data_IF_681600946923
#
_entry.id   IF_681600946923
#
_cell.length_a   1.000
_cell.length_b   1.000
_cell.length_c   1.000
_cell.angle_alpha   90.00
_cell.angle_beta   90.00
_cell.angle_gamma   90.00
#
_symmetry.space_group_name_H-M   'P 1'
#
loop_
_entity.id
_entity.type
_entity.pdbx_description
1 polymer ?
#
# COMPACT_ATOMS: atom_id res chain seq x y z
N UNK A 1 -37.73 -15.79 -7.89
CA UNK A 1 -36.50 -15.17 -7.24
C UNK A 1 -35.63 -14.01 -8.03
N UNK A 2 -35.72 -13.06 -7.80
CA UNK A 2 -35.41 -11.72 -8.14
C UNK A 2 -33.63 -11.64 -8.78
N UNK A 3 -32.91 -11.48 -10.36
CA UNK A 3 -31.54 -11.22 -10.30
C UNK A 3 -31.51 -9.59 -9.79
N UNK A 4 -32.05 -9.64 -8.54
CA UNK A 4 -30.95 -8.34 -8.14
C UNK A 4 -29.61 -8.47 -8.07
N UNK A 5 -29.39 -7.61 -8.86
CA UNK A 5 -27.31 -7.46 -8.96
C UNK A 5 -26.81 -7.29 -7.84
N UNK A 6 -25.91 -8.47 -7.01
CA UNK A 6 -25.40 -8.30 -5.96
C UNK A 6 -24.42 -7.29 -5.68
N UNK A 7 -23.72 -6.79 -4.72
CA UNK A 7 -23.10 -5.94 -4.38
C UNK A 7 -21.93 -5.94 -5.18
N UNK A 8 -20.85 -7.08 -5.12
CA UNK A 8 -20.20 -7.35 -6.04
C UNK A 8 -20.08 -7.57 -7.78
N UNK A 9 -21.17 -7.65 -7.94
CA UNK A 9 -21.63 -7.60 -9.79
C UNK A 9 -21.64 -5.92 -9.86
N UNK A 10 -22.38 -5.07 -8.93
CA UNK A 10 -22.24 -3.79 -9.04
C UNK A 10 -21.04 -3.12 -8.94
N UNK A 11 -20.48 -3.47 -7.98
CA UNK A 11 -18.76 -2.73 -7.67
C UNK A 11 -17.67 -3.41 -8.93
N UNK A 12 -18.41 -4.38 -9.75
CA UNK A 12 -17.09 -4.81 -10.78
C UNK A 12 -17.79 -3.39 -11.53
N UNK A 13 -19.18 -3.50 -12.12
CA UNK A 13 -19.34 -2.59 -12.74
C UNK A 13 -18.72 -0.91 -12.95
N UNK A 14 -19.00 -0.91 -11.65
CA UNK A 14 -18.11 0.72 -11.31
C UNK A 14 -16.65 0.96 -11.81
N UNK A 15 -16.38 -0.05 -11.49
CA UNK A 15 -14.90 -0.62 -11.92
C UNK A 15 -14.86 -0.01 -13.54
N UNK A 16 -15.20 -1.38 -13.87
CA UNK A 16 -15.33 -1.15 -15.17
C UNK A 16 -15.60 -0.04 -15.95
N UNK A 17 -16.37 0.72 -15.74
CA UNK A 17 -16.70 2.23 -16.22
C UNK A 17 -15.96 3.29 -16.47
N UNK A 18 -14.98 2.89 -15.36
CA UNK A 18 -13.85 3.75 -15.24
C UNK A 18 -12.57 3.39 -15.41
N UNK A 19 -12.44 2.45 -15.46
CA UNK A 19 -11.19 1.75 -15.87
C UNK A 19 -10.52 2.35 -16.71
N UNK A 20 -10.26 3.02 -17.60
CA UNK A 20 -9.27 3.77 -18.67
C UNK A 20 -9.17 5.37 -18.34
N UNK A 21 -10.22 5.53 -17.76
CA UNK A 21 -10.14 7.11 -16.94
C UNK A 21 -9.71 7.71 -16.05
N UNK A 22 -8.29 8.09 -15.27
CA UNK A 22 -7.53 8.24 -14.35
C UNK A 22 -8.39 8.99 -13.31
N UNK A 23 -9.48 10.11 -13.77
CA UNK A 23 -10.00 10.98 -13.38
C UNK A 23 -11.13 10.64 -12.86
N UNK A 24 -12.00 9.74 -13.64
CA UNK A 24 -12.79 9.33 -13.34
C UNK A 24 -12.83 7.81 -12.20
N UNK A 25 -11.64 7.42 -12.13
CA UNK A 25 -11.13 6.37 -11.14
C UNK A 25 -11.02 7.49 -10.12
N UNK A 26 -10.39 8.73 -9.62
CA UNK A 26 -10.45 9.34 -8.50
C UNK A 26 -11.71 9.54 -8.09
N UNK A 27 -12.76 10.31 -9.02
CA UNK A 27 -13.53 10.43 -8.63
C UNK A 27 -14.63 9.34 -7.93
N UNK A 28 -14.33 7.95 -8.15
CA UNK A 28 -14.87 6.37 -7.93
C UNK A 28 -14.22 6.37 -6.18
N UNK A 29 -12.86 6.44 -6.09
CA UNK A 29 -12.65 6.19 -4.86
C UNK A 29 -12.98 7.45 -3.76
N UNK A 30 -13.42 8.59 -4.43
CA UNK A 30 -13.97 9.60 -3.74
C UNK A 30 -15.23 9.64 -2.96
N UNK A 31 -15.88 8.88 -3.95
CA UNK A 31 -17.62 8.71 -3.66
C UNK A 31 -17.15 7.23 -2.82
N UNK A 32 -16.36 6.74 -2.37
CA UNK A 32 -16.26 5.34 -1.24
C UNK A 32 -16.61 6.02 -0.15
N UNK A 33 -15.91 7.06 0.01
CA UNK A 33 -15.81 7.60 1.04
C UNK A 33 -17.45 8.43 1.49
N UNK A 34 -17.77 9.03 0.97
CA UNK A 34 -19.29 9.13 1.42
C UNK A 34 -20.64 8.24 1.69
N UNK A 35 -20.03 7.05 1.44
CA UNK A 35 -21.12 6.10 2.07
C UNK A 35 -22.11 5.53 0.95
N UNK A 36 -23.29 4.94 1.24
CA UNK A 36 -24.15 4.63 0.37
C UNK A 36 -24.86 5.72 -0.27
N UNK A 37 -25.28 6.44 0.91
CA UNK A 37 -26.40 7.99 0.83
C UNK A 37 -25.70 8.92 0.66
N UNK A 38 -24.25 9.34 0.44
CA UNK A 38 -23.83 10.27 0.03
C UNK A 38 -23.75 11.04 1.22
N UNK A 39 -23.71 10.70 2.68
CA UNK A 39 -23.51 11.17 4.04
C UNK A 39 -22.89 10.30 4.33
N UNK A 40 -21.66 10.37 4.83
CA UNK A 40 -20.93 9.61 5.44
C UNK A 40 -19.23 10.31 6.27
N UNK A 41 -19.86 11.44 7.23
CA UNK A 41 -19.28 12.40 7.81
C UNK A 41 -17.93 11.72 8.78
N UNK A 42 -17.85 10.33 9.55
CA UNK A 42 -16.96 9.56 9.92
C UNK A 42 -16.18 8.94 8.81
N UNK A 43 -16.39 8.78 8.09
CA UNK A 43 -15.13 8.40 6.62
C UNK A 43 -14.64 9.26 6.42
N UNK A 44 -15.27 10.24 5.82
CA UNK A 44 -14.44 11.37 5.40
C UNK A 44 -13.16 11.88 5.70
N UNK A 45 -12.59 11.92 6.97
CA UNK A 45 -10.88 12.32 7.30
C UNK A 45 -10.32 11.25 6.76
N UNK A 46 -10.21 9.65 6.53
CA UNK A 46 -9.34 8.58 5.91
C UNK A 46 -9.40 8.91 4.76
N UNK A 47 -10.42 9.77 3.90
CA UNK A 47 -9.85 9.36 2.50
C UNK A 47 -8.70 10.54 2.63
N UNK A 48 -7.93 11.17 3.20
CA UNK A 48 -6.56 11.98 2.83
C UNK A 48 -5.56 11.07 2.03
N UNK A 49 -5.58 10.04 2.79
CA UNK A 49 -4.42 9.03 2.60
C UNK A 49 -4.56 8.54 1.10
N UNK A 50 -5.56 7.81 0.83
CA UNK A 50 -5.87 7.39 -0.64
C UNK A 50 -5.81 8.38 -1.15
N UNK A 51 -6.80 9.35 -1.41
CA UNK A 51 -6.44 10.54 -2.66
C UNK A 51 -5.37 11.18 -2.72
N UNK A 52 -4.17 11.33 -1.43
CA UNK A 52 -3.24 11.85 -2.09
C UNK A 52 -2.45 10.42 -2.70
N UNK A 53 -2.58 9.45 -2.33
CA UNK A 53 -1.93 8.83 -3.37
C UNK A 53 -2.68 8.29 -4.79
N UNK A 54 -3.43 8.53 -4.79
CA UNK A 54 -4.19 8.11 -6.04
C UNK A 54 -3.95 9.33 -6.96
N UNK A 55 -3.67 10.82 -6.21
CA UNK A 55 -3.78 11.37 -7.20
C UNK A 55 -2.35 11.41 -7.81
N UNK A 56 -0.77 10.64 -6.88
CA UNK A 56 0.42 11.12 -7.66
C UNK A 56 0.90 9.79 -8.37
N UNK A 57 -0.45 8.51 -8.17
CA UNK A 57 -0.74 7.63 -9.54
C UNK A 57 -0.88 8.44 -10.90
N UNK A 58 -1.86 8.99 -10.67
CA UNK A 58 -2.47 9.78 -11.95
C UNK A 58 -1.13 10.66 -12.36
N UNK A 59 -0.51 11.47 -11.31
CA UNK A 59 0.48 12.57 -11.85
C UNK A 59 1.54 11.70 -12.70
N UNK A 60 1.96 10.25 -12.18
CA UNK A 60 3.18 9.64 -12.58
C UNK A 60 2.48 8.80 -13.86
N UNK A 61 1.38 8.86 -14.07
CA UNK A 61 1.15 8.16 -15.13
C UNK A 61 1.13 6.87 -15.57
N UNK A 62 0.62 6.08 -14.29
CA UNK A 62 0.29 4.70 -14.04
C UNK A 62 -0.70 4.07 -14.22
N UNK A 63 -1.49 4.99 -14.02
CA UNK A 63 -2.95 4.94 -14.31
C UNK A 63 -3.98 5.26 -15.96
N UNK A 64 -2.84 5.74 -16.88
CA UNK A 64 -3.09 5.52 -18.09
C UNK A 64 -3.38 4.52 -18.58
N UNK A 65 -4.51 4.73 -19.66
CA UNK A 65 -4.69 3.25 -20.68
C UNK A 65 -3.80 2.82 -21.22
N UNK A 66 -3.88 1.74 -21.28
CA UNK A 66 -2.74 0.71 -21.69
C UNK A 66 -2.42 0.67 -23.30
N UNK A 67 -3.16 1.31 -24.18
CA UNK A 67 -3.46 1.49 -25.14
C UNK A 67 -3.19 2.33 -26.15
N UNK A 68 -2.66 3.43 -24.54
CA UNK A 68 -1.99 5.19 -25.21
C UNK A 68 -1.42 5.11 -25.42
N UNK A 69 -0.76 6.33 -26.20
CA UNK A 69 0.13 7.16 -26.05
C UNK A 69 1.65 7.02 -25.71
N UNK A 70 0.77 7.08 -24.03
CA UNK A 70 1.79 7.24 -22.99
C UNK A 70 1.31 6.11 -22.23
N UNK A 71 1.94 4.93 -22.21
CA UNK A 71 0.87 3.51 -21.97
C UNK A 71 1.35 3.72 -20.20
N UNK A 72 -0.11 3.39 -19.39
CA UNK A 72 -0.16 3.18 -18.27
C UNK A 72 0.44 1.90 -17.72
N UNK A 73 0.71 1.40 -16.47
CA UNK A 73 1.13 0.07 -16.26
C UNK A 73 0.06 -0.62 -15.84
N UNK A 74 0.17 -2.00 -16.55
CA UNK A 74 -0.96 -3.15 -16.10
C UNK A 74 -0.95 -3.42 -14.93
N UNK A 75 0.27 -3.44 -14.34
CA UNK A 75 0.42 -3.80 -12.62
C UNK A 75 -0.63 -3.08 -11.53
N UNK A 76 -0.21 -1.84 -11.77
CA UNK A 76 -0.27 -0.49 -10.87
C UNK A 76 -1.97 -0.32 -11.16
N UNK A 77 -2.60 -0.88 -12.33
CA UNK A 77 -3.90 -0.40 -12.91
C UNK A 77 -4.43 -1.62 -12.20
N UNK A 78 -3.82 -2.82 -11.83
CA UNK A 78 -4.98 -4.44 -11.61
C UNK A 78 -5.16 -4.02 -9.90
N UNK A 79 -3.47 -3.61 -9.07
CA UNK A 79 -3.71 -3.41 -7.78
C UNK A 79 -4.94 -2.12 -7.47
N UNK A 80 -4.53 -0.92 -8.84
CA UNK A 80 -6.06 0.11 -8.23
C UNK A 80 -7.34 -0.74 -8.07
N UNK A 81 -7.48 -1.13 -8.84
CA UNK A 81 -8.84 -1.66 -9.20
C UNK A 81 -9.19 -2.57 -8.26
N UNK A 82 -8.33 -3.70 -7.81
CA UNK A 82 -8.87 -4.40 -6.30
C UNK A 82 -9.77 -3.66 -5.49
N UNK A 83 -8.50 -2.45 -5.18
CA UNK A 83 -8.80 -1.42 -4.36
C UNK A 83 -9.88 -1.13 -4.77
N UNK A 84 -10.42 -0.17 -5.39
CA UNK A 84 -11.77 0.21 -5.98
C UNK A 84 -12.89 -0.56 -6.15
N UNK A 85 -12.67 -2.05 -6.12
CA UNK A 85 -13.62 -2.83 -6.05
C UNK A 85 -14.19 -2.99 -4.72
N UNK A 86 -13.16 -3.58 -3.90
CA UNK A 86 -12.93 -3.96 -2.26
C UNK A 86 -13.82 -2.59 -1.69
N UNK A 87 -13.61 -1.53 -1.71
CA UNK A 87 -14.23 -0.16 -1.60
C UNK A 87 -15.51 0.18 -1.99
N UNK A 88 -15.75 -0.34 -3.54
CA UNK A 88 -17.33 -0.10 -3.82
C UNK A 88 -17.79 -1.20 -3.67
N UNK A 89 -17.61 -2.40 -3.24
CA UNK A 89 -18.24 -3.20 -2.59
C UNK A 89 -19.33 -3.53 -1.68
N UNK A 90 -17.61 -2.90 -0.22
CA UNK A 90 -18.27 -3.08 0.89
C UNK A 90 -19.41 -1.73 1.39
N UNK A 91 -19.30 -0.47 0.34
CA UNK A 91 -20.08 0.88 0.56
C UNK A 91 -21.50 0.11 -0.06
N UNK A 92 -21.39 -1.16 -0.97
CA UNK A 92 -22.64 -1.02 -1.72
C UNK A 92 -23.63 -2.79 -0.76
N UNK A 93 -22.89 -3.00 -0.04
CA UNK A 93 -23.63 -3.76 0.68
C UNK A 93 -23.94 -3.08 2.37
N UNK A 94 -22.76 -2.16 2.61
CA UNK A 94 -23.51 -1.23 3.77
C UNK A 94 -25.28 -0.44 3.75
N UNK A 95 -25.18 0.10 1.98
CA UNK A 95 -26.19 0.26 1.43
C UNK A 95 -27.46 -0.67 1.02
N UNK A 96 -27.05 -1.66 1.55
CA UNK A 96 -28.23 -3.12 1.94
C UNK A 96 -28.11 -3.68 0.51
N UNK A 97 -27.44 -3.72 -0.75
CA UNK A 97 -27.17 -4.94 -1.52
C UNK A 97 -26.94 -5.88 -1.14
N UNK A 98 -27.17 -7.33 -1.76
CA UNK A 98 -26.93 -8.24 -1.12
C UNK A 98 -26.00 -9.17 -1.97
N UNK A 99 -26.03 -10.52 -2.23
CA UNK A 99 -25.09 -11.65 -2.68
C UNK A 99 -24.25 -12.19 -1.70
N UNK A 100 -23.18 -12.99 -2.33
CA UNK A 100 -21.73 -13.45 -1.59
C UNK A 100 -20.95 -12.45 -1.42
N UNK A 101 -19.90 -11.90 -1.02
CA UNK A 101 -18.90 -11.28 -0.47
C UNK A 101 -17.74 -11.77 -1.87
N UNK A 102 -17.29 -10.76 -2.66
CA UNK A 102 -15.97 -11.40 -3.80
C UNK A 102 -14.45 -11.55 -3.49
N UNK A 103 -14.04 -10.96 -2.31
CA UNK A 103 -13.42 -11.62 -1.40
C UNK A 103 -13.62 -11.19 -0.18
N UNK A 104 -12.73 -11.98 0.76
CA UNK A 104 -12.76 -11.69 2.09
C UNK A 104 -12.45 -10.18 3.27
N UNK A 105 -11.49 -9.08 1.91
CA UNK A 105 -10.89 -7.99 2.33
C UNK A 105 -12.16 -7.34 2.34
N UNK A 106 -13.58 -7.13 1.21
CA UNK A 106 -14.58 -6.73 1.67
C UNK A 106 -15.47 -6.97 3.09
N UNK A 107 -14.95 -7.90 3.99
CA UNK A 107 -15.06 -7.99 5.26
C UNK A 107 -14.56 -7.19 6.29
N UNK A 108 -13.15 -6.71 5.72
CA UNK A 108 -12.43 -5.56 6.63
C UNK A 108 -12.86 -4.87 6.65
N UNK A 109 -13.35 -4.23 5.27
CA UNK A 109 -14.23 -2.90 4.48
C UNK A 109 -15.27 -3.06 5.56
N UNK A 110 -16.07 -3.13 5.62
CA UNK A 110 -17.04 -3.83 6.43
C UNK A 110 -17.08 -2.95 7.49
N UNK A 111 -15.70 -3.98 8.61
CA UNK A 111 -15.51 -3.45 9.76
C UNK A 111 -15.20 -2.34 9.83
N UNK A 112 -14.42 -1.27 8.76
CA UNK A 112 -13.84 -0.13 8.75
C UNK A 112 -15.73 0.99 8.66
N UNK A 113 -16.21 0.57 7.79
CA UNK A 113 -17.46 1.17 7.31
C UNK A 113 -18.38 0.76 8.42
N UNK A 114 -18.35 0.10 9.92
CA UNK A 114 -19.18 -0.11 11.30
C UNK A 114 -18.23 0.87 12.31
N UNK A 115 -17.04 0.44 11.86
CA UNK A 115 -16.01 1.27 13.02
C UNK A 115 -15.20 1.73 12.28
N UNK A 116 -14.93 3.26 12.74
CA UNK A 116 -13.97 3.80 11.06
C UNK A 116 -13.06 4.51 12.49
N UNK A 117 -11.99 3.82 12.59
CA UNK A 117 -10.59 4.38 13.19
C UNK A 117 -9.73 3.68 12.58
N UNK A 118 -8.21 4.51 12.74
CA UNK A 118 -6.85 4.19 11.65
C UNK A 118 -6.80 2.22 11.18
N UNK A 119 -6.84 1.84 12.48
CA UNK A 119 -6.52 0.47 12.58
C UNK A 119 -7.44 -0.10 11.45
N UNK A 120 -8.69 -0.34 11.95
CA UNK A 120 -9.45 -0.52 10.42
C UNK A 120 -9.84 -0.15 8.99
N UNK A 121 -9.35 1.22 9.16
CA UNK A 121 -8.67 1.82 7.59
C UNK A 121 -7.53 0.83 7.47
N UNK A 122 -6.36 1.04 7.87
CA UNK A 122 -5.14 0.11 7.21
C UNK A 122 -5.28 -1.08 7.57
N UNK A 123 -5.86 -2.15 8.17
CA UNK A 123 -6.34 -3.12 7.67
C UNK A 123 -7.08 -4.05 6.55
N UNK A 124 -8.22 -3.45 6.41
CA UNK A 124 -8.97 -3.06 5.14
C UNK A 124 -8.26 -2.63 3.90
N UNK A 125 -7.76 -1.28 4.14
CA UNK A 125 -6.74 -1.24 2.76
C UNK A 125 -5.45 -1.83 2.72
N UNK A 126 -4.95 -2.30 3.53
CA UNK A 126 -3.89 -2.89 3.44
C UNK A 126 -4.10 -4.27 2.88
N UNK A 127 -5.27 -4.97 3.53
CA UNK A 127 -5.28 -6.24 2.91
C UNK A 127 -5.70 -6.35 1.04
N UNK A 128 -6.33 -4.87 0.61
CA UNK A 128 -6.58 -5.05 -0.28
C UNK A 128 -5.59 -4.83 -1.27
N UNK A 129 -4.21 -4.10 -0.74
CA UNK A 129 -3.36 -4.27 -1.86
C UNK A 129 -2.55 -5.29 -1.83
N UNK A 130 -2.39 -5.53 -0.74
CA UNK A 130 -1.30 -7.34 -0.39
C UNK A 130 -1.81 -8.25 -1.22
N UNK A 131 -3.38 -8.56 -1.60
CA UNK A 131 -4.09 -9.89 -2.06
C UNK A 131 -3.88 -9.34 -3.23
N UNK A 132 -4.01 -8.04 -3.95
CA UNK A 132 -3.63 -7.49 -5.37
C UNK A 132 -1.75 -7.31 -5.43
N UNK A 133 -1.47 -7.10 -4.62
CA UNK A 133 0.40 -7.56 -4.83
C UNK A 133 0.37 -8.75 -5.58
N UNK A 134 -0.10 -10.24 -4.75
CA UNK A 134 0.01 -11.05 -4.97
C UNK A 134 -0.64 -11.82 -5.79
N UNK A 135 -1.75 -11.42 -5.93
CA UNK A 135 -2.80 -11.83 -7.44
C UNK A 135 -2.10 -11.30 -8.21
N UNK A 136 -1.51 -10.46 -8.82
CA UNK A 136 -0.79 -10.29 -9.59
C UNK A 136 0.83 -9.84 -10.06
N UNK A 137 1.45 -11.15 -9.19
CA UNK A 137 2.66 -10.91 -9.30
C UNK A 137 3.43 -11.38 -10.55
N UNK A 138 2.62 -12.13 -11.48
CA UNK A 138 2.41 -12.01 -12.86
C UNK A 138 3.07 -10.87 -13.45
N UNK A 139 2.16 -9.63 -13.64
CA UNK A 139 2.35 -8.45 -13.71
C UNK A 139 3.52 -7.63 -13.52
N UNK A 140 3.81 -7.76 -12.31
CA UNK A 140 5.20 -6.78 -11.66
C UNK A 140 6.32 -7.79 -12.45
N UNK A 141 5.89 -9.07 -12.98
CA UNK A 141 7.26 -9.96 -13.61
C UNK A 141 7.95 -9.13 -14.95
N UNK A 142 6.90 -8.46 -15.61
CA UNK A 142 6.93 -8.22 -16.36
C UNK A 142 7.47 -6.79 -16.62
N UNK A 143 7.28 -5.80 -15.91
CA UNK A 143 7.80 -4.65 -15.27
C UNK A 143 9.59 -4.35 -15.36
N UNK A 144 9.61 -3.16 -15.80
CA UNK A 144 11.33 -2.78 -15.83
C UNK A 144 11.76 -3.44 -14.27
N UNK A 145 13.03 -3.36 -14.24
CA UNK A 145 13.66 -3.53 -12.96
C UNK A 145 13.67 -2.51 -12.06
N UNK A 146 13.73 -0.88 -12.63
CA UNK A 146 13.49 -0.12 -11.47
C UNK A 146 12.30 -0.06 -11.19
N UNK A 147 11.61 -0.42 -11.52
CA UNK A 147 9.41 -0.31 -11.13
C UNK A 147 9.20 -1.42 -9.78
N UNK A 148 9.96 -2.84 -10.45
CA UNK A 148 9.89 -3.87 -9.54
C UNK A 148 10.59 -3.76 -7.90
N UNK A 149 11.72 -2.73 -8.02
CA UNK A 149 12.37 -2.30 -7.19
C UNK A 149 11.31 -1.81 -6.33
N UNK A 150 10.48 -0.22 -7.20
CA UNK A 150 9.88 0.73 -6.67
C UNK A 150 8.80 -0.38 -6.09
N UNK A 151 8.53 -1.11 -6.35
CA UNK A 151 7.19 -2.12 -5.97
C UNK A 151 7.35 -2.56 -4.86
N UNK A 152 8.85 -3.22 -4.20
CA UNK A 152 8.82 -3.45 -3.00
C UNK A 152 8.63 -2.65 -1.89
N UNK A 153 9.53 -1.30 -2.34
CA UNK A 153 9.52 0.13 -1.66
C UNK A 153 7.60 0.91 -1.28
N UNK A 154 7.04 0.41 -2.23
CA UNK A 154 5.93 0.99 -1.82
C UNK A 154 5.18 -0.09 -1.12
N UNK A 155 5.39 -1.50 -1.28
CA UNK A 155 4.90 -2.67 -0.20
C UNK A 155 5.18 -2.60 1.19
N UNK A 156 6.50 -2.35 1.20
CA UNK A 156 7.07 -2.29 2.78
C UNK A 156 6.98 -0.86 3.88
N UNK A 157 6.65 -0.01 2.71
CA UNK A 157 5.74 1.01 3.76
C UNK A 157 4.56 1.47 3.55
N UNK A 158 3.84 0.81 2.99
CA UNK A 158 2.55 0.69 3.05
C UNK A 158 2.42 -0.80 4.58
N UNK A 159 3.19 -1.70 4.42
CA UNK A 159 2.92 -2.58 5.93
C UNK A 159 3.55 -1.50 7.07
N UNK A 160 4.42 -0.47 6.78
CA UNK A 160 5.36 -0.22 8.05
C UNK A 160 3.77 1.03 8.70
N UNK A 161 3.46 2.01 7.73
CA UNK A 161 2.79 2.71 8.28
C UNK A 161 1.12 2.01 9.17
N UNK A 162 0.89 0.77 8.67
CA UNK A 162 0.11 0.01 9.05
C UNK A 162 0.69 -0.40 10.28
N UNK A 163 1.86 -0.73 10.85
CA UNK A 163 2.66 -1.33 11.97
C UNK A 163 2.35 0.13 12.61
N UNK A 164 2.99 1.09 12.45
CA UNK A 164 2.80 2.65 13.38
C UNK A 164 1.64 2.62 13.94
N UNK A 165 0.39 2.01 13.67
CA UNK A 165 -0.81 2.25 14.43
C UNK A 165 -1.10 0.97 15.09
N UNK A 166 -0.73 0.06 14.33
CA UNK A 166 -1.39 -1.55 15.07
C UNK A 166 -0.83 -1.58 15.74
N UNK A 167 0.85 -2.04 15.45
CA UNK A 167 2.21 -2.66 15.96
C UNK A 167 2.61 -1.59 16.07
N UNK A 168 3.23 -0.33 17.46
CA UNK A 168 3.80 0.49 17.24
C UNK A 168 5.17 0.52 17.93
N UNK A 169 5.41 -0.88 18.75
CA UNK A 169 6.16 -1.31 19.66
C UNK A 169 7.57 -2.18 18.12
N UNK A 170 6.60 -3.05 17.23
CA UNK A 170 7.69 -3.34 16.23
C UNK A 170 7.94 -2.22 15.66
N UNK A 171 7.31 -1.44 15.12
CA UNK A 171 7.37 -0.20 14.15
C UNK A 171 8.72 1.01 14.85
N UNK A 172 8.22 1.19 16.02
CA UNK A 172 9.26 2.30 17.20
C UNK A 172 9.69 2.05 17.97
N UNK A 173 9.46 0.72 18.07
CA UNK A 173 10.20 -0.18 19.92
C UNK A 173 9.90 1.26 20.63
N UNK A 174 10.92 1.98 21.39
CA UNK A 174 10.64 2.68 22.61
C UNK A 174 10.40 4.01 22.62
N UNK A 175 9.99 4.79 21.30
CA UNK A 175 9.09 5.27 20.57
C UNK A 175 8.20 5.00 20.14
N UNK A 176 7.16 3.92 20.87
CA UNK A 176 5.89 3.59 20.31
C UNK A 176 4.91 4.11 20.68
N UNK A 177 4.51 5.12 21.70
CA UNK A 177 3.52 6.25 22.49
C UNK A 177 3.39 7.38 20.72
N UNK A 178 4.20 7.45 19.96
CA UNK A 178 4.59 8.46 19.05
C UNK A 178 3.27 8.04 17.74
N UNK A 179 3.77 6.41 17.96
CA UNK A 179 3.37 5.31 16.58
C UNK A 179 1.97 6.02 15.62
N UNK A 180 0.84 6.36 16.66
CA UNK A 180 -0.38 6.19 16.54
C UNK A 180 -0.66 7.85 15.39
N UNK A 181 0.15 8.64 16.40
CA UNK A 181 0.27 10.20 15.60
C UNK A 181 0.92 10.51 14.29
N UNK A 182 1.76 9.58 14.27
CA UNK A 182 2.75 9.63 13.60
C UNK A 182 1.87 8.59 11.66
N UNK A 183 1.04 7.58 12.48
CA UNK A 183 0.74 6.82 10.92
C UNK A 183 -0.48 7.27 10.91
N UNK A 184 -1.32 8.29 11.84
CA UNK A 184 -2.91 8.52 11.35
C UNK A 184 -2.74 9.12 9.84
N UNK A 185 -3.79 8.22 9.45
CA UNK A 185 -4.23 8.33 7.64
C UNK A 185 -4.98 9.75 7.51
N UNK A 186 -6.02 10.39 8.37
CA UNK A 186 -6.60 11.16 8.67
C UNK A 186 -5.96 12.38 8.78
N UNK A 187 -4.23 12.30 9.01
CA UNK A 187 -3.11 13.36 9.03
C UNK A 187 -2.40 14.09 7.62
N UNK A 188 -1.90 15.17 7.09
CA UNK A 188 -1.65 14.93 6.59
C UNK A 188 0.10 14.13 6.72
N UNK A 189 0.61 13.82 8.15
CA UNK A 189 1.68 13.21 8.18
C UNK A 189 1.73 11.64 7.41
N UNK A 190 0.87 10.81 7.35
CA UNK A 190 1.25 9.53 6.38
C UNK A 190 1.90 10.58 4.77
N UNK A 191 1.35 11.32 4.57
CA UNK A 191 2.31 12.11 3.09
C UNK A 191 3.40 12.07 3.45
N UNK A 192 4.37 11.83 4.39
CA UNK A 192 5.90 12.07 4.99
C UNK A 192 6.29 10.57 4.45
N UNK A 193 5.75 9.76 4.80
CA UNK A 193 5.78 8.15 4.49
C UNK A 193 5.68 8.14 3.15
N UNK A 194 4.77 8.45 2.23
CA UNK A 194 4.13 8.35 1.13
C UNK A 194 4.65 9.29 0.73
N UNK A 195 5.69 10.25 0.62
CA UNK A 195 6.54 11.10 0.19
C UNK A 195 7.19 10.74 -0.88
N UNK A 196 6.61 9.65 -1.79
CA UNK A 196 6.21 9.20 -3.02
C UNK A 196 6.98 10.02 -4.11
N UNK A 197 6.38 11.25 -3.84
CA UNK A 197 6.63 12.71 -4.72
C UNK A 197 8.34 13.25 -4.94
N UNK A 198 9.04 13.11 -3.42
CA UNK A 198 10.28 13.37 -3.54
C UNK A 198 11.66 12.79 -3.48
N UNK A 199 10.88 11.37 -3.27
CA UNK A 199 11.94 9.91 -3.18
C UNK A 199 11.88 9.31 -4.72
N UNK A 200 10.60 9.67 -5.36
CA UNK A 200 10.63 8.68 -6.62
C UNK A 200 10.24 9.47 -8.05
N UNK A 201 10.70 9.46 -9.52
CA UNK A 201 10.52 9.79 -10.83
C UNK A 201 9.17 10.31 -10.96
N UNK A 202 8.55 11.56 -11.80
CA UNK A 202 7.49 12.21 -11.59
C UNK A 202 6.72 11.11 -12.57
N UNK A 203 7.50 10.08 -13.39
CA UNK A 203 6.89 9.73 -14.88
C UNK A 203 7.24 8.25 -15.10
N UNK A 204 6.15 7.63 -15.50
CA UNK A 204 6.25 6.02 -16.27
C UNK A 204 6.38 6.39 -17.42
N UNK A 205 7.16 4.73 -18.00
CA UNK A 205 7.77 3.95 -17.19
C UNK A 205 9.04 4.37 -16.45
N UNK A 206 9.98 3.82 -15.73
CA UNK A 206 11.19 4.25 -15.70
C UNK A 206 11.91 3.70 -16.42
N UNK A 207 12.81 5.24 -16.77
CA UNK A 207 13.76 4.68 -18.14
C UNK A 207 15.37 4.57 -17.47
N UNK A 208 16.07 4.80 -16.50
CA UNK A 208 16.67 5.16 -15.44
C UNK A 208 17.21 3.36 -14.87
N UNK A 209 18.70 3.27 -15.01
CA UNK A 209 19.24 2.08 -13.97
C UNK A 209 18.87 2.33 -12.26
N UNK A 210 18.32 1.24 -11.83
CA UNK A 210 18.45 1.14 -10.50
C UNK A 210 19.17 2.00 -9.66
N UNK A 211 20.76 1.78 -10.36
CA UNK A 211 21.89 2.42 -9.50
C UNK A 211 21.66 4.15 -9.53
N UNK A 212 21.13 4.16 -10.86
CA UNK A 212 21.14 5.88 -10.94
C UNK A 212 20.24 6.26 -10.05
N UNK A 213 19.04 6.10 -9.55
CA UNK A 213 18.24 6.30 -8.63
C UNK A 213 18.54 6.27 -7.13
N UNK A 214 19.55 5.40 -6.78
CA UNK A 214 19.76 4.83 -5.66
C UNK A 214 21.19 5.99 -5.18
N UNK A 215 21.60 6.02 -6.45
CA UNK A 215 23.00 7.58 -6.58
C UNK A 215 21.96 8.97 -6.57
N UNK A 216 21.02 8.85 -7.10
CA UNK A 216 20.10 10.39 -6.82
C UNK A 216 19.10 10.20 -5.61
N UNK A 217 19.32 9.15 -4.71
CA UNK A 217 18.35 9.67 -3.86
C UNK A 217 18.42 9.84 -2.63
N UNK A 218 17.88 10.77 -2.18
CA UNK A 218 18.26 11.51 -1.02
C UNK A 218 18.22 11.16 -0.26
N UNK A 219 19.34 11.62 0.86
CA UNK A 219 19.82 10.95 1.99
C UNK A 219 18.34 10.65 3.03
N UNK A 220 17.00 10.83 3.10
CA UNK A 220 15.92 10.69 3.71
C UNK A 220 15.37 9.37 3.53
N UNK A 221 15.25 8.89 2.20
CA UNK A 221 14.44 8.00 1.81
C UNK A 221 15.40 6.77 2.10
N UNK A 222 16.39 6.83 1.66
CA UNK A 222 17.34 5.45 2.35
C UNK A 222 17.13 6.33 4.38
N UNK A 223 17.57 6.86 4.54
CA UNK A 223 17.35 6.78 5.94
C UNK A 223 16.04 6.16 6.80
N UNK A 224 15.06 6.09 5.90
CA UNK A 224 13.54 5.42 6.92
C UNK A 224 13.81 4.06 6.22
N UNK A 225 13.86 3.74 5.09
CA UNK A 225 13.45 2.25 4.14
C UNK A 225 14.86 1.30 4.93
N UNK A 226 16.24 2.05 5.04
CA UNK A 226 17.18 1.61 5.81
C UNK A 226 17.75 1.17 7.43
N UNK A 227 17.71 2.93 7.77
CA UNK A 227 18.17 2.81 9.00
C UNK A 227 16.79 2.53 9.74
N UNK A 228 15.25 2.84 9.43
CA UNK A 228 14.37 2.45 10.62
C UNK A 228 13.70 0.92 10.07
N UNK A 229 13.09 1.17 9.25
CA UNK A 229 11.99 -0.18 8.42
C UNK A 229 13.49 -1.57 8.31
N UNK A 230 14.06 -1.10 7.82
CA UNK A 230 15.48 -2.53 7.15
C UNK A 230 15.53 -3.27 8.15
N UNK A 231 16.28 -2.91 9.58
CA UNK A 231 16.03 -3.61 10.60
C UNK A 231 15.34 -4.42 11.28
N UNK A 232 13.98 -4.25 10.83
CA UNK A 232 12.69 -4.88 11.32
C UNK A 232 11.50 -5.48 10.35
N UNK A 233 12.12 -5.52 8.74
CA UNK A 233 11.79 -5.95 7.58
C UNK A 233 10.95 -7.34 7.90
N UNK A 234 11.75 -8.66 8.29
CA UNK A 234 11.23 -9.63 8.58
C UNK A 234 10.09 -9.65 9.52
N UNK A 235 10.47 -9.30 11.00
CA UNK A 235 9.33 -9.02 11.40
C UNK A 235 7.99 -8.24 11.19
N UNK A 236 8.11 -7.47 10.36
CA UNK A 236 7.38 -6.37 9.53
C UNK A 236 6.24 -7.07 8.60
N UNK A 237 6.62 -7.83 7.99
CA UNK A 237 6.41 -9.29 6.93
C UNK A 237 5.70 -10.25 7.54
N UNK A 238 6.06 -10.67 8.84
CA UNK A 238 5.41 -11.71 9.57
C UNK A 238 4.44 -11.39 10.46
N UNK A 239 3.75 -10.11 10.95
CA UNK A 239 3.18 -9.48 11.80
C UNK A 239 1.91 -9.00 10.55
N UNK A 240 2.04 -8.76 9.83
CA UNK A 240 1.36 -8.15 8.53
C UNK A 240 0.86 -9.51 7.94
N UNK A 241 1.78 -10.77 7.86
CA UNK A 241 0.88 -11.81 7.38
C UNK A 241 -0.19 -12.04 8.37
N UNK A 242 -0.16 -12.34 9.34
CA UNK A 242 -1.07 -12.58 10.19
C UNK A 242 -2.21 -12.01 10.57
N UNK A 243 -1.57 -10.21 10.80
CA UNK A 243 -2.68 -9.08 10.82
C UNK A 243 -3.68 -8.70 9.80
N UNK A 244 -3.31 -9.59 8.44
CA UNK A 244 -3.88 -9.42 7.41
C UNK A 244 -4.65 -10.41 7.06
N UNK A 245 -4.30 -12.02 7.55
CA UNK A 245 -4.51 -13.11 7.25
C UNK A 245 -4.63 -13.62 5.68
N UNK A 246 -2.50 -13.14 5.90
CA UNK A 246 -2.43 -13.27 4.05
C UNK A 246 -1.18 -13.85 4.20
N UNK A 247 -0.82 -15.44 4.67
CA UNK A 247 0.08 -16.10 4.89
C UNK A 247 1.45 -16.26 3.60
N UNK A 248 0.83 -15.76 1.75
CA UNK A 248 1.63 -15.68 1.27
C UNK A 248 2.50 -14.53 0.80
N UNK A 249 2.63 -13.35 2.03
CA UNK A 249 3.45 -12.41 2.39
C UNK A 249 4.67 -12.94 2.89
N UNK A 250 5.04 -13.83 2.78
CA UNK A 250 5.95 -14.32 3.80
C UNK A 250 6.82 -14.87 2.60
N UNK A 251 6.39 -14.61 1.30
CA UNK A 251 7.23 -15.21 0.15
C UNK A 251 7.58 -13.98 -0.73
N UNK A 252 7.23 -12.95 -0.23
CA UNK A 252 7.79 -11.53 -0.49
C UNK A 252 9.21 -10.90 0.47
N UNK A 253 9.44 -11.77 0.94
CA UNK A 253 10.88 -11.85 1.95
C UNK A 253 11.70 -12.53 2.41
N UNK A 254 12.74 -12.54 2.05
CA UNK A 254 13.71 -13.92 2.91
C UNK A 254 14.78 -13.41 3.25
N UNK A 255 15.87 -13.24 4.69
CA UNK A 255 16.59 -12.75 5.38
C UNK A 255 16.56 -11.64 5.25
N UNK A 256 15.38 -10.82 5.73
CA UNK A 256 15.02 -9.51 6.16
C UNK A 256 15.19 -8.75 4.63
N UNK A 257 15.49 -8.89 3.68
CA UNK A 257 15.43 -8.98 2.28
C UNK A 257 14.03 -8.99 1.48
N UNK A 258 13.67 -8.01 0.86
CA UNK A 258 12.11 -7.90 0.00
C UNK A 258 12.77 -8.58 -1.47
N UNK A 259 11.61 -9.75 -1.76
CA UNK A 259 11.36 -10.63 -3.04
C UNK A 259 10.49 -10.88 -3.69
N UNK A 260 9.28 -9.74 -3.67
CA UNK A 260 8.40 -9.57 -4.62
C UNK A 260 8.62 -9.25 -5.94
N UNK A 261 8.67 -10.21 -6.56
CA UNK A 261 8.98 -10.13 -8.02
C UNK A 261 10.85 -9.17 -8.23
N UNK A 262 11.44 -9.74 -7.45
CA UNK A 262 12.83 -9.44 -7.10
C UNK A 262 13.50 -10.53 -6.80
N UNK A 263 14.73 -10.95 -7.30
CA UNK A 263 15.79 -12.37 -7.06
C UNK A 263 16.53 -12.07 -6.03
N UNK A 264 16.47 -12.87 -4.88
CA UNK A 264 17.06 -13.06 -3.50
C UNK A 264 18.64 -13.16 -4.35
N UNK A 265 19.27 -13.41 -5.58
CA UNK A 265 20.39 -13.40 -5.91
C UNK A 265 21.29 -11.61 -5.92
N UNK A 266 19.79 -10.68 -6.31
CA UNK A 266 20.13 -9.26 -5.93
C UNK A 266 19.67 -8.24 -4.69
N UNK A 267 19.76 -9.47 -3.54
CA UNK A 267 19.18 -8.72 -2.47
C UNK A 267 20.36 -7.40 -1.90
N UNK A 268 21.28 -7.53 -2.34
CA UNK A 268 22.28 -6.57 -2.39
C UNK A 268 21.96 -5.09 -1.92
N UNK A 269 20.68 -4.87 -3.05
CA UNK A 269 20.45 -3.46 -3.40
C UNK A 269 19.72 -2.77 -1.54
N UNK A 270 18.87 -4.25 -1.13
CA UNK A 270 18.45 -3.65 0.37
C UNK A 270 19.61 -3.65 1.79
N UNK A 271 20.82 -3.62 1.23
CA UNK A 271 21.46 -3.78 2.13
C UNK A 271 22.76 -2.63 1.69
N UNK A 272 22.75 -1.69 2.21
CA UNK A 272 23.62 -0.32 2.36
C UNK A 272 25.52 -1.28 2.69
N UNK A 273 26.12 -1.40 1.46
CA UNK A 273 27.55 -1.74 1.76
C UNK A 273 28.15 -0.74 2.61
N UNK A 274 27.76 0.38 3.42
CA UNK A 274 28.10 1.21 4.08
C UNK A 274 27.36 1.79 4.83
N UNK A 275 26.37 1.55 5.77
CA UNK A 275 25.48 2.49 6.68
C UNK A 275 26.09 3.61 6.98
N UNK A 276 25.69 4.76 6.75
CA UNK A 276 25.94 6.04 7.13
C UNK A 276 25.88 6.49 8.81
N UNK A 277 26.31 7.23 9.14
CA UNK A 277 26.53 7.36 10.21
C UNK A 277 25.26 7.61 11.40
N UNK A 278 24.07 7.86 10.51
CA UNK A 278 22.60 8.72 11.16
C UNK A 278 22.04 7.57 11.30
N UNK A 279 21.94 6.37 10.00
CA UNK A 279 21.74 4.83 9.85
C UNK A 279 21.98 3.86 11.24
N UNK A 280 23.61 4.38 11.46
CA UNK A 280 23.57 3.52 12.63
C UNK A 280 23.40 4.18 13.90
N UNK A 281 23.13 5.38 14.38
CA UNK A 281 22.83 6.18 15.07
C UNK A 281 21.45 5.85 15.56
N UNK A 282 20.13 5.94 14.76
CA UNK A 282 19.03 5.54 15.00
C UNK A 282 18.92 3.94 15.25
N UNK A 283 19.50 2.70 14.28
CA UNK A 283 19.75 1.51 14.83
C UNK A 283 19.88 1.63 16.32
N UNK A 284 20.65 2.55 16.59
CA UNK A 284 21.00 2.16 18.35
C UNK A 284 20.23 2.65 19.16
N UNK A 285 19.04 3.78 19.00
CA UNK A 285 18.49 4.56 19.36
C UNK A 285 17.06 3.96 19.67
N UNK A 286 16.35 2.97 18.33
CA UNK A 286 15.58 2.12 18.15
C UNK A 286 16.29 0.63 17.49
N UNK A 287 16.75 0.04 18.29
CA UNK A 287 17.36 -1.44 18.09
C UNK A 287 16.27 -2.25 18.22
N UNK A 288 15.72 -3.12 17.40
CA UNK A 288 14.56 -4.10 16.61
C UNK A 288 14.30 -4.56 17.95
N UNK A 289 13.73 -5.34 18.31
CA UNK A 289 12.67 -6.16 19.24
C UNK A 289 13.12 -7.38 19.49
N UNK A 290 14.39 -7.65 20.10
CA UNK A 290 15.07 -9.27 20.03
C UNK A 290 14.07 -10.30 20.49
N UNK A 291 13.14 -9.49 21.28
CA UNK A 291 11.98 -10.71 21.98
C UNK A 291 11.41 -12.13 21.07
N UNK A 292 11.48 -12.00 19.71
CA UNK A 292 11.49 -13.36 18.59
C UNK A 292 12.70 -14.16 18.34
N UNK A 293 13.46 -13.97 18.91
CA UNK A 293 15.07 -15.01 19.12
C UNK A 293 15.12 -15.71 20.11
N UNK A 294 14.04 -16.14 20.85
CA UNK A 294 14.20 -17.18 21.81
C UNK A 294 12.60 -17.96 21.63
#
# INVERSE_FOLDING_TARGET
MGSGNSAAAWALSQVEAVRDDPAARLDLVTRTYHGPVGRAPQHLPFRRAALSFMRWQIRRGVLAPVQGALPGSPWWRAVNERLLRDGCEAVARSGGLGGTASSPTVGLWMSFISEPTARTWYRAHNASIASAYLDHRDLAGEESRPERFFMNVVLLRVLYTHALVSAPRLALGRLAPLGPRLGDPRLGMAGIFLSLSRVLPDRYPLDDAVADYLAVEHNLGRMLDYGLIGPRLQQLYAWSAEELDEPRLLDCIRDGSPTYAWPFADRAVWHPTRPTAMVRAIERVLPPDNRARR
#
